data_IF_419449070532
#
_entry.id   IF_419449070532
#
_cell.length_a   1.000
_cell.length_b   1.000
_cell.length_c   1.000
_cell.angle_alpha   90.00
_cell.angle_beta   90.00
_cell.angle_gamma   90.00
#
_symmetry.space_group_name_H-M   'P 1'
#
loop_
_entity.id
_entity.type
_entity.pdbx_description
1 polymer ?
#
# COMPACT_ATOMS: atom_id res chain seq x y z
N UNK A 1 -10.57 -13.82 -19.10
CA UNK A 1 -9.60 -14.26 -18.71
C UNK A 1 -8.69 -12.73 -19.26
N UNK A 2 -7.71 -12.80 -18.28
CA UNK A 2 -6.78 -11.72 -18.03
C UNK A 2 -6.50 -10.43 -17.78
N UNK A 3 -5.97 -9.54 -16.60
CA UNK A 3 -4.57 -8.60 -16.99
C UNK A 3 -3.89 -8.85 -15.84
N UNK A 4 -3.26 -10.02 -15.68
CA UNK A 4 -1.82 -9.82 -15.29
C UNK A 4 -0.98 -8.21 -15.99
N UNK A 5 -0.64 -7.64 -15.00
CA UNK A 5 -0.06 -6.39 -15.89
C UNK A 5 0.83 -6.07 -14.44
N UNK A 6 2.02 -6.22 -13.71
CA UNK A 6 3.43 -6.53 -15.04
C UNK A 6 4.37 -6.02 -14.12
N UNK A 7 4.77 -6.45 -13.02
CA UNK A 7 6.53 -6.15 -12.90
C UNK A 7 7.17 -6.50 -13.71
N UNK A 8 7.80 -5.27 -14.89
CA UNK A 8 8.66 -5.41 -15.41
C UNK A 8 8.85 -3.54 -15.78
N UNK A 9 10.13 -3.59 -15.07
CA UNK A 9 11.46 -3.15 -15.77
C UNK A 9 12.45 -3.10 -14.60
N UNK A 10 13.63 -3.56 -14.43
CA UNK A 10 14.80 -3.60 -13.73
C UNK A 10 15.08 -1.83 -14.55
N UNK A 11 15.57 -1.34 -13.53
CA UNK A 11 16.22 0.68 -14.13
C UNK A 11 16.05 1.43 -12.53
N UNK A 12 17.52 1.33 -12.30
CA UNK A 12 17.49 2.03 -10.63
C UNK A 12 17.46 3.56 -11.01
N UNK A 13 16.16 3.71 -11.07
CA UNK A 13 16.08 5.62 -10.87
C UNK A 13 14.78 5.51 -9.72
N UNK A 14 15.05 6.53 -8.61
CA UNK A 14 14.73 6.95 -7.75
C UNK A 14 12.84 7.26 -7.80
N UNK A 15 12.14 5.93 -7.96
CA UNK A 15 10.93 6.44 -7.88
C UNK A 15 10.31 6.16 -6.02
N UNK A 16 9.74 7.49 -5.92
CA UNK A 16 8.92 7.78 -4.62
C UNK A 16 8.09 7.16 -4.76
N UNK A 17 7.83 6.04 -3.91
CA UNK A 17 6.89 4.71 -3.79
C UNK A 17 5.94 5.44 -2.66
N UNK A 18 4.72 5.83 -2.28
CA UNK A 18 3.52 6.16 -1.76
C UNK A 18 3.05 4.76 -1.52
N UNK A 19 2.58 4.78 -0.15
CA UNK A 19 1.74 3.47 0.43
C UNK A 19 0.53 3.92 0.60
N UNK A 20 -0.57 3.63 -0.01
CA UNK A 20 -2.05 4.03 0.11
C UNK A 20 -2.64 2.76 0.72
N UNK A 21 -4.09 3.24 1.25
CA UNK A 21 -4.91 2.56 1.53
C UNK A 21 -5.91 2.59 1.12
N UNK A 22 -6.43 1.08 0.34
CA UNK A 22 -7.50 1.04 -0.89
C UNK A 22 -8.93 1.35 0.07
N UNK A 23 -9.16 2.53 -0.74
CA UNK A 23 -10.77 2.58 -0.02
C UNK A 23 -12.28 1.63 0.06
N UNK A 24 -12.20 1.12 -0.82
CA UNK A 24 -13.46 0.11 -0.69
C UNK A 24 -12.56 -1.25 0.37
N UNK A 25 -11.66 -2.08 -0.08
CA UNK A 25 -11.41 -3.65 1.31
C UNK A 25 -10.39 -2.78 2.44
N UNK A 26 -9.88 -1.42 2.17
CA UNK A 26 -8.94 -1.16 3.26
C UNK A 26 -7.55 -1.36 3.50
N UNK A 27 -6.87 -2.42 2.13
CA UNK A 27 -5.87 -3.26 2.29
C UNK A 27 -4.99 -2.08 1.75
N UNK A 28 -3.70 -2.17 2.24
CA UNK A 28 -2.75 -1.07 2.00
C UNK A 28 -1.67 -1.71 0.53
N UNK A 29 -1.66 -1.07 -0.20
CA UNK A 29 -0.93 -0.89 -1.12
C UNK A 29 0.27 -0.43 -1.80
N UNK A 30 1.33 -0.58 -2.51
CA UNK A 30 2.23 0.09 -3.15
C UNK A 30 2.00 0.78 -4.18
N UNK A 31 2.10 2.17 -4.39
CA UNK A 31 1.70 3.37 -5.43
C UNK A 31 2.73 3.74 -5.73
N UNK A 32 3.55 3.75 -7.36
CA UNK A 32 4.25 4.87 -7.78
C UNK A 32 3.80 6.23 -7.69
N UNK A 33 4.85 7.67 -7.21
CA UNK A 33 4.42 8.58 -7.54
C UNK A 33 3.63 8.99 -8.90
N UNK A 34 4.29 8.65 -10.06
CA UNK A 34 4.41 8.94 -10.99
C UNK A 34 2.76 8.14 -11.96
N UNK A 35 1.92 7.47 -11.04
CA UNK A 35 0.85 6.40 -11.12
C UNK A 35 -0.41 7.29 -10.58
N UNK A 36 -1.10 8.23 -11.21
CA UNK A 36 -2.39 8.81 -10.75
C UNK A 36 -3.42 8.21 -10.40
N UNK A 37 -3.82 6.83 -11.16
CA UNK A 37 -4.64 5.74 -10.73
C UNK A 37 -3.86 4.37 -10.58
N UNK A 38 -4.48 3.27 -9.49
CA UNK A 38 -3.75 1.82 -9.20
C UNK A 38 -5.42 1.12 -9.18
N UNK A 39 -5.01 0.02 -9.97
CA UNK A 39 -5.78 -1.02 -9.69
C UNK A 39 -5.60 -2.01 -8.37
N UNK A 40 -6.16 -1.98 -7.37
CA UNK A 40 -5.88 -2.62 -6.11
C UNK A 40 -6.05 -3.82 -6.41
N UNK A 41 -4.84 -4.64 -6.05
CA UNK A 41 -5.06 -6.03 -6.83
C UNK A 41 -5.64 -7.09 -5.77
N UNK A 42 -6.25 -6.93 -4.87
CA UNK A 42 -7.04 -7.79 -3.79
C UNK A 42 -8.49 -7.24 -4.19
N UNK A 43 -9.33 -6.33 -4.36
CA UNK A 43 -10.06 -5.79 -4.73
C UNK A 43 -10.99 -5.86 -6.29
N UNK A 44 -9.96 -5.94 -6.89
CA UNK A 44 -10.22 -4.93 -8.27
C UNK A 44 -10.22 -3.68 -8.14
N UNK A 45 -10.76 -3.11 -7.16
CA UNK A 45 -11.01 -1.75 -7.66
C UNK A 45 -10.15 -0.52 -8.06
N UNK A 46 -10.56 0.42 -8.88
CA UNK A 46 -9.62 1.30 -9.33
C UNK A 46 -9.62 2.21 -7.99
N UNK A 47 -8.66 2.58 -7.83
CA UNK A 47 -8.35 4.19 -7.01
C UNK A 47 -7.73 5.07 -7.53
N UNK A 48 -8.25 6.08 -7.12
CA UNK A 48 -7.24 7.32 -7.57
C UNK A 48 -6.35 7.51 -6.55
N UNK A 49 -5.05 7.66 -6.72
CA UNK A 49 -3.71 7.71 -5.39
C UNK A 49 -4.01 8.84 -5.38
N UNK A 50 -4.35 10.13 -5.80
CA UNK A 50 -4.03 11.29 -4.87
C UNK A 50 -5.58 11.62 -4.16
N UNK A 51 -6.73 11.40 -4.49
CA UNK A 51 -7.86 10.96 -3.60
C UNK A 51 -7.87 9.90 -2.98
N UNK A 52 -7.13 8.97 -2.55
CA UNK A 52 -6.79 8.38 -1.35
C UNK A 52 -5.70 8.76 -0.58
N UNK A 53 -6.09 7.74 0.51
CA UNK A 53 -5.51 7.97 2.31
C UNK A 53 -4.36 7.82 1.86
N UNK A 54 -2.94 8.63 1.40
CA UNK A 54 -1.58 8.27 1.41
C UNK A 54 -0.75 7.97 3.22
N UNK A 55 -0.54 6.69 3.06
CA UNK A 55 -0.05 6.35 5.03
C UNK A 55 0.92 6.80 5.52
N UNK A 56 2.10 6.59 4.24
CA UNK A 56 3.15 6.74 4.00
C UNK A 56 3.81 6.85 2.83
N UNK A 57 5.18 7.49 2.95
CA UNK A 57 5.66 7.09 1.33
C UNK A 57 7.23 6.79 2.11
N UNK A 58 8.01 6.20 0.58
CA UNK A 58 9.38 6.11 0.42
C UNK A 58 9.62 6.46 -0.66
N UNK A 59 11.48 6.55 -0.04
CA UNK A 59 11.78 6.79 -1.73
C UNK A 59 12.37 6.02 -2.74
N UNK A 60 12.26 5.09 -1.88
CA UNK A 60 12.57 3.38 -2.77
C UNK A 60 11.42 2.38 -2.11
N UNK A 61 11.40 1.96 -3.30
CA UNK A 61 10.58 0.12 -3.37
C UNK A 61 11.03 -1.07 -1.98
N UNK A 62 11.70 -0.96 -1.66
CA UNK A 62 12.46 -1.75 -0.61
C UNK A 62 12.00 -0.82 0.70
N UNK A 63 12.57 0.19 1.18
CA UNK A 63 11.70 1.13 2.11
C UNK A 63 10.28 0.91 2.41
N UNK A 64 9.46 1.30 1.19
CA UNK A 64 8.22 0.80 1.10
C UNK A 64 7.60 -0.56 1.28
N UNK A 65 8.17 -1.53 1.11
CA UNK A 65 7.97 -2.75 1.61
C UNK A 65 8.09 -3.18 3.20
N UNK A 66 9.69 -2.41 3.42
CA UNK A 66 9.69 -2.54 5.09
C UNK A 66 9.05 -1.81 5.69
N UNK A 67 8.49 -0.61 5.48
CA UNK A 67 7.12 0.16 6.28
C UNK A 67 5.79 -0.24 6.14
N UNK A 68 5.44 -0.91 4.85
CA UNK A 68 4.60 -1.54 4.78
C UNK A 68 4.52 -2.85 5.54
N UNK A 69 5.30 -3.61 5.94
CA UNK A 69 5.80 -5.13 6.49
C UNK A 69 5.24 -4.34 8.05
N UNK A 70 5.82 -3.10 8.60
CA UNK A 70 6.26 -2.91 10.12
C UNK A 70 4.54 -2.45 9.54
N UNK A 71 4.20 -1.86 9.43
CA UNK A 71 3.04 -1.42 9.30
C UNK A 71 1.39 -2.09 10.08
N UNK A 72 2.00 -3.67 8.65
CA UNK A 72 0.79 -4.24 9.01
C UNK A 72 1.25 -5.41 10.25
N UNK A 73 2.20 -5.88 11.18
CA UNK A 73 2.67 -5.87 12.30
C UNK A 73 2.39 -5.14 13.42
N UNK A 74 2.79 -3.57 13.66
CA UNK A 74 1.92 -2.74 14.22
C UNK A 74 0.33 -2.45 14.27
N UNK A 75 -0.20 -2.78 13.43
CA UNK A 75 -1.31 -2.75 12.85
C UNK A 75 -2.24 -4.27 13.58
N UNK A 76 -1.46 -5.05 13.90
CA UNK A 76 -2.01 -6.24 14.00
C UNK A 76 -1.86 -6.76 16.12
N UNK A 77 -0.42 -5.77 16.04
CA UNK A 77 -0.09 -5.70 17.92
C UNK A 77 -1.27 -4.92 18.44
N UNK A 78 -1.33 -3.80 18.02
CA UNK A 78 -2.57 -2.71 18.76
C UNK A 78 -3.76 -3.05 18.51
N UNK A 79 -4.17 -3.91 17.59
CA UNK A 79 -5.46 -4.24 17.86
C UNK A 79 -5.45 -5.41 19.03
N UNK A 80 -4.50 -5.91 19.36
CA UNK A 80 -4.40 -7.03 20.40
C UNK A 80 -3.78 -6.00 22.07
N UNK A 81 -3.80 -4.97 22.01
CA UNK A 81 -4.02 -4.22 22.68
C UNK A 81 -5.34 -3.53 23.58
N UNK A 82 -6.27 -3.10 22.03
CA UNK A 82 -7.56 -2.96 22.68
C UNK A 82 -8.89 -4.07 23.05
N UNK A 83 -8.09 -5.34 22.89
CA UNK A 83 -9.12 -6.08 22.81
C UNK A 83 -9.19 -6.87 24.56
N UNK A 84 -8.08 -5.93 25.28
CA UNK A 84 -8.00 -5.98 26.69
C UNK A 84 -8.68 -4.64 27.57
N UNK A 85 -9.76 -4.51 27.15
CA UNK A 85 -10.40 -3.42 28.06
C UNK A 85 -11.64 -3.41 27.81
N UNK A 86 -12.38 -5.03 27.93
CA UNK A 86 -13.72 -5.33 28.21
C UNK A 86 -13.91 -6.22 29.20
N UNK A 87 -13.74 -6.30 30.47
CA UNK A 87 -13.83 -6.83 31.73
C UNK A 87 -14.27 -6.25 33.08
#
# INVERSE_FOLDING_TARGET
MKKGKGFRKRGLNVTITHIVRCIRCGELLLAKNEQETRTCPYCGNRILIEKTQKVASAQSAYEASVLLRKMKEETAARKNLTADRGS
#
